data_IF_966834030721
#
_entry.id   IF_966834030721
#
_cell.length_a   1.000
_cell.length_b   1.000
_cell.length_c   1.000
_cell.angle_alpha   90.00
_cell.angle_beta   90.00
_cell.angle_gamma   90.00
#
_symmetry.space_group_name_H-M   'P 1'
#
loop_
_entity.id
_entity.type
_entity.pdbx_description
1 polymer ?
#
# COMPACT_ATOMS: atom_id res chain seq x y z
N UNK A 1 -2.13 -30.50 -5.61
CA UNK A 1 -1.43 -28.73 -5.65
C UNK A 1 -1.78 -28.02 -3.57
N UNK A 2 -0.49 -28.03 -3.18
CA UNK A 2 -0.65 -28.02 -1.57
C UNK A 2 -0.31 -26.26 -1.88
N UNK A 3 -0.79 -25.53 -1.48
CA UNK A 3 -0.69 -24.06 -1.02
C UNK A 3 0.85 -23.81 -0.79
N UNK A 4 1.91 -23.23 -1.71
CA UNK A 4 2.95 -22.86 -1.20
C UNK A 4 2.63 -22.35 -0.61
N UNK A 5 2.58 -22.30 1.19
CA UNK A 5 3.33 -21.33 2.09
C UNK A 5 4.24 -20.55 1.81
N UNK A 6 4.02 -19.10 1.27
CA UNK A 6 4.98 -18.07 1.22
C UNK A 6 5.26 -17.59 2.79
N UNK A 7 6.60 -18.06 3.20
CA UNK A 7 7.01 -17.96 4.43
C UNK A 7 7.38 -16.62 4.24
N UNK A 8 6.58 -15.53 4.75
CA UNK A 8 6.88 -13.91 4.91
C UNK A 8 8.22 -14.24 5.69
N UNK A 9 9.28 -13.40 5.78
CA UNK A 9 10.54 -13.32 6.23
C UNK A 9 10.60 -12.62 7.52
N UNK A 10 10.97 -12.57 8.54
CA UNK A 10 11.00 -11.77 9.67
C UNK A 10 11.41 -10.11 9.20
N UNK A 11 10.67 -9.32 9.07
CA UNK A 11 10.50 -7.77 9.22
C UNK A 11 9.70 -7.41 7.50
N UNK A 12 8.98 -8.89 6.93
CA UNK A 12 8.19 -7.87 6.40
C UNK A 12 6.75 -8.35 6.68
N UNK A 13 5.77 -7.20 6.63
CA UNK A 13 4.27 -7.17 6.57
C UNK A 13 3.52 -7.44 5.39
N UNK A 14 3.45 -8.66 5.43
CA UNK A 14 2.21 -8.89 3.74
C UNK A 14 0.69 -9.31 4.71
N UNK A 15 -0.16 -8.17 4.57
CA UNK A 15 -0.79 -8.72 5.03
C UNK A 15 -1.79 -9.19 4.02
N UNK A 16 -2.22 -10.42 4.84
CA UNK A 16 -3.11 -11.98 3.73
C UNK A 16 -4.14 -10.83 2.96
N UNK A 17 -4.08 -10.66 1.70
CA UNK A 17 -5.56 -10.53 1.14
C UNK A 17 -5.46 -11.75 0.22
N UNK A 18 -7.09 -12.66 0.61
CA UNK A 18 -7.11 -13.63 -0.66
C UNK A 18 -7.24 -13.01 -1.95
N UNK A 19 -6.94 -13.82 -2.81
CA UNK A 19 -6.34 -13.88 -4.10
C UNK A 19 -7.52 -13.63 -4.82
N UNK A 20 -7.97 -12.10 -5.54
CA UNK A 20 -9.28 -12.50 -5.96
C UNK A 20 -10.44 -11.60 -5.38
N UNK A 21 -9.89 -11.21 -4.13
CA UNK A 21 -10.55 -9.99 -3.22
C UNK A 21 -10.16 -8.88 -3.44
N UNK A 22 -11.43 -7.79 -3.33
CA UNK A 22 -11.55 -6.50 -3.80
C UNK A 22 -10.32 -5.89 -3.44
N UNK A 23 -9.82 -5.65 -1.79
CA UNK A 23 -8.22 -5.50 -1.46
C UNK A 23 -7.41 -5.98 -1.83
N UNK A 24 -7.03 -6.93 -2.57
CA UNK A 24 -6.21 -7.74 -3.39
C UNK A 24 -6.33 -6.87 -4.69
N UNK A 25 -7.09 -6.57 -5.82
CA UNK A 25 -7.52 -5.92 -6.42
C UNK A 25 -7.02 -4.42 -6.39
N UNK A 26 -7.68 -3.48 -5.22
CA UNK A 26 -7.07 -2.45 -5.01
C UNK A 26 -5.60 -1.89 -4.78
N UNK A 27 -5.33 -3.38 -4.00
CA UNK A 27 -4.02 -3.09 -3.88
C UNK A 27 -2.78 -3.63 -5.01
N UNK A 28 -3.33 -4.18 -6.66
CA UNK A 28 -2.56 -4.60 -7.63
C UNK A 28 -2.76 -2.76 -8.61
N UNK A 29 -4.04 -2.64 -8.56
CA UNK A 29 -4.34 -0.88 -9.49
C UNK A 29 -3.11 -0.06 -8.86
N UNK A 30 -3.12 0.22 -7.60
CA UNK A 30 -2.14 1.49 -7.07
C UNK A 30 -1.19 0.65 -7.12
N UNK A 31 -0.47 -0.50 -7.18
CA UNK A 31 0.71 -0.94 -7.50
C UNK A 31 1.35 -0.41 -9.13
N UNK A 32 0.10 -1.46 -10.09
CA UNK A 32 0.27 -1.13 -11.19
C UNK A 32 0.47 0.03 -12.04
N UNK A 33 -0.17 1.33 -11.01
CA UNK A 33 -0.42 2.84 -11.52
C UNK A 33 0.63 3.60 -10.83
N UNK A 34 1.50 2.92 -10.35
CA UNK A 34 2.77 3.95 -9.45
C UNK A 34 4.00 3.48 -9.95
N UNK A 35 3.47 2.43 -10.65
CA UNK A 35 4.64 1.83 -11.58
C UNK A 35 5.13 2.86 -12.91
N UNK A 36 3.72 3.24 -13.44
CA UNK A 36 3.53 3.22 -14.40
C UNK A 36 3.43 4.71 -14.91
N UNK A 37 3.25 5.55 -13.44
CA UNK A 37 3.67 7.31 -13.03
C UNK A 37 4.73 7.60 -12.31
N UNK A 38 6.14 7.70 -12.60
CA UNK A 38 6.50 7.74 -11.61
C UNK A 38 6.54 9.53 -10.83
N UNK A 39 5.87 9.84 -11.11
CA UNK A 39 5.65 11.31 -10.83
C UNK A 39 4.43 11.20 -9.79
N UNK A 40 3.78 10.36 -9.51
CA UNK A 40 2.49 10.11 -8.63
C UNK A 40 3.42 9.25 -6.99
N UNK A 41 4.19 8.75 -7.62
CA UNK A 41 4.97 7.71 -7.09
C UNK A 41 5.48 8.38 -6.26
N UNK A 42 6.49 9.04 -6.44
CA UNK A 42 7.45 10.52 -6.12
C UNK A 42 6.56 11.47 -5.06
N UNK A 43 5.68 11.46 -5.67
CA UNK A 43 4.25 12.21 -3.94
C UNK A 43 3.87 11.46 -3.28
N UNK A 44 3.74 10.19 -4.03
CA UNK A 44 3.52 9.18 -2.55
C UNK A 44 4.68 9.02 -1.39
N UNK A 45 5.82 8.59 -2.23
CA UNK A 45 6.53 8.40 -1.43
C UNK A 45 7.13 9.74 -0.53
N UNK A 46 6.89 10.78 -1.02
CA UNK A 46 7.21 12.10 0.02
C UNK A 46 6.36 11.78 1.07
N UNK A 47 4.91 11.93 0.55
CA UNK A 47 3.55 11.88 1.45
C UNK A 47 3.68 10.81 2.87
N UNK A 48 4.38 9.59 2.47
CA UNK A 48 4.86 8.45 3.43
C UNK A 48 5.89 8.89 4.27
N UNK A 49 7.01 9.59 4.07
CA UNK A 49 7.85 10.18 4.73
C UNK A 49 7.47 11.39 5.60
N UNK A 50 6.66 12.18 5.47
CA UNK A 50 5.89 13.07 6.00
C UNK A 50 4.97 12.45 7.23
N UNK A 51 3.96 11.27 6.90
CA UNK A 51 3.15 10.67 7.28
C UNK A 51 4.15 9.82 8.87
N UNK A 52 5.63 9.17 8.15
CA UNK A 52 6.02 8.79 9.11
C UNK A 52 6.68 9.39 10.16
N UNK A 53 6.66 10.75 9.51
CA UNK A 53 7.73 11.75 10.87
C UNK A 53 6.62 12.55 11.52
N UNK A 54 5.26 12.63 11.24
CA UNK A 54 4.10 12.88 11.89
C UNK A 54 3.06 12.52 13.06
N UNK A 55 3.66 10.52 12.49
CA UNK A 55 2.98 9.61 13.31
C UNK A 55 3.89 8.87 13.48
N UNK A 56 5.28 8.43 14.35
CA UNK A 56 6.26 7.48 14.71
C UNK A 56 5.66 6.64 15.76
N UNK A 57 4.39 6.51 16.28
CA UNK A 57 4.29 5.59 17.32
C UNK A 57 2.74 5.52 16.22
N UNK A 58 2.20 5.97 15.85
CA UNK A 58 0.46 6.26 15.42
C UNK A 58 0.38 4.96 14.28
N UNK A 59 0.04 4.18 14.27
CA UNK A 59 -0.02 3.13 13.08
C UNK A 59 -1.20 3.74 12.55
N UNK A 60 -2.05 3.82 13.40
CA UNK A 60 -4.13 3.63 12.63
C UNK A 60 -3.83 5.30 11.69
N UNK A 61 -3.25 6.30 12.63
CA UNK A 61 -2.80 7.47 11.78
C UNK A 61 -2.10 7.61 10.83
N UNK A 62 -1.03 6.98 10.53
CA UNK A 62 -0.15 6.73 9.76
C UNK A 62 -0.97 6.05 8.40
N UNK A 63 -1.89 5.01 8.75
CA UNK A 63 -2.50 4.19 7.47
C UNK A 63 -4.02 5.53 7.11
N UNK A 64 -4.34 5.61 7.98
CA UNK A 64 -5.44 6.75 7.42
C UNK A 64 -4.73 8.17 6.77
N UNK A 65 -4.00 8.32 6.59
CA UNK A 65 -3.46 9.71 6.44
C UNK A 65 -3.22 9.09 5.20
N UNK A 66 -3.18 8.40 4.52
CA UNK A 66 -2.91 7.30 3.04
C UNK A 66 -4.50 7.45 2.15
N UNK A 67 -5.60 7.32 2.71
CA UNK A 67 -6.64 7.01 2.27
C UNK A 67 -6.70 7.94 1.24
N UNK A 68 -6.91 9.50 1.27
CA UNK A 68 -7.08 10.31 0.17
C UNK A 68 -6.41 10.48 -1.05
N UNK A 69 -5.15 9.38 -0.99
CA UNK A 69 -4.33 9.67 -2.05
C UNK A 69 -4.76 8.54 -2.70
N UNK A 70 -5.03 7.64 -1.53
CA UNK A 70 -5.24 6.02 -2.46
C UNK A 70 -6.71 5.52 -3.56
N UNK A 71 -7.76 6.40 -2.67
CA UNK A 71 -8.81 7.03 -3.32
C UNK A 71 -8.50 7.71 -4.64
N UNK A 72 -7.69 8.70 -4.34
CA UNK A 72 -7.34 9.44 -5.70
C UNK A 72 -7.02 8.95 -6.90
N UNK A 73 -6.07 7.80 -6.65
CA UNK A 73 -5.36 6.55 -7.52
C UNK A 73 -6.56 5.89 -8.10
N UNK A 74 -7.48 5.17 -7.09
CA UNK A 74 -8.70 3.99 -7.63
C UNK A 74 -9.64 4.81 -8.12
N UNK A 75 -9.75 5.83 -8.34
CA UNK A 75 -11.00 6.37 -9.02
C UNK A 75 -10.48 7.44 -10.71
N UNK A 76 -9.68 6.44 -10.80
CA UNK A 76 -8.87 6.46 -12.73
C UNK A 76 -9.69 5.41 -13.73
#
# INVERSE_FOLDING_TARGET
MPFSTFVVPPGFSCSPCPQGSLGWQNHLEVRDYLCTHPETAYVYGEHKNVLAQAFPHDFDRYVDGKTDLLLGILHE
#
